data_IF_237747303414
#
_entry.id   IF_237747303414
#
_cell.length_a   1.000
_cell.length_b   1.000
_cell.length_c   1.000
_cell.angle_alpha   90.00
_cell.angle_beta   90.00
_cell.angle_gamma   90.00
#
_symmetry.space_group_name_H-M   'P 1'
#
loop_
_entity.id
_entity.type
_entity.pdbx_description
1 polymer ?
#
# COMPACT_ATOMS: atom_id res chain seq x y z
N UNK A 1 28.91 35.12 13.75
CA UNK A 1 30.31 33.23 14.33
C UNK A 1 29.04 32.35 13.96
N UNK A 2 29.45 31.10 13.54
CA UNK A 2 29.53 29.93 12.83
C UNK A 2 28.17 29.38 13.04
N UNK A 3 27.29 29.29 12.26
CA UNK A 3 26.06 27.58 12.55
C UNK A 3 27.05 26.25 12.74
N UNK A 4 26.27 25.44 13.83
CA UNK A 4 26.65 24.27 13.80
C UNK A 4 25.20 23.38 13.59
N UNK A 5 25.04 22.25 12.82
CA UNK A 5 24.23 21.75 12.27
C UNK A 5 24.51 20.66 13.00
N UNK A 6 23.29 20.10 13.90
CA UNK A 6 23.00 19.07 15.03
C UNK A 6 22.91 18.00 13.93
N UNK A 7 23.81 17.05 14.26
CA UNK A 7 24.03 15.80 13.59
C UNK A 7 22.74 14.77 13.76
N UNK A 8 21.92 14.63 13.17
CA UNK A 8 21.13 13.46 12.97
C UNK A 8 22.01 11.82 12.96
N UNK A 9 22.29 11.26 14.06
CA UNK A 9 22.53 9.84 13.75
C UNK A 9 21.46 8.77 12.76
N UNK A 10 22.00 9.06 11.34
CA UNK A 10 21.98 7.92 10.26
C UNK A 10 21.83 6.99 10.95
N UNK A 11 21.09 5.79 11.19
CA UNK A 11 21.38 4.47 11.64
C UNK A 11 21.30 3.68 9.90
N UNK A 12 23.17 3.42 9.66
CA UNK A 12 23.25 3.25 8.81
C UNK A 12 22.65 1.83 8.53
N UNK A 13 21.77 1.11 7.99
CA UNK A 13 21.13 0.18 7.86
C UNK A 13 21.00 -0.06 6.53
N UNK A 14 22.13 -0.33 4.97
CA UNK A 14 21.87 -0.63 4.18
C UNK A 14 21.37 -1.95 3.81
N UNK A 15 20.23 -1.60 3.70
CA UNK A 15 18.92 -2.36 2.61
C UNK A 15 19.40 -2.10 1.39
N UNK A 16 19.85 -3.20 0.68
CA UNK A 16 19.37 -3.37 -0.75
C UNK A 16 18.34 -2.52 -1.17
N UNK A 17 18.30 -1.56 -1.51
CA UNK A 17 17.87 -0.47 -2.04
C UNK A 17 17.24 -1.14 -3.49
N UNK A 18 15.85 -2.39 -3.65
CA UNK A 18 15.21 -2.17 -4.60
C UNK A 18 14.92 -1.01 -5.65
N UNK A 19 15.83 -0.84 -6.96
CA UNK A 19 15.73 0.25 -7.39
C UNK A 19 13.89 0.45 -8.10
N UNK A 20 13.42 1.42 -7.70
CA UNK A 20 11.97 1.66 -7.29
C UNK A 20 12.09 2.02 -9.06
N UNK A 21 12.04 0.87 -10.25
CA UNK A 21 12.19 1.48 -11.29
C UNK A 21 10.04 2.11 -11.46
N UNK A 22 9.72 3.35 -11.64
CA UNK A 22 8.93 3.75 -11.78
C UNK A 22 7.35 3.14 -12.73
N UNK A 23 7.39 2.01 -12.16
CA UNK A 23 6.12 1.62 -11.85
C UNK A 23 5.21 2.13 -10.85
N UNK A 24 4.13 2.69 -11.99
CA UNK A 24 2.94 3.13 -10.87
C UNK A 24 2.55 1.87 -10.31
N UNK A 25 2.49 1.24 -8.66
CA UNK A 25 1.63 0.44 -8.00
C UNK A 25 0.10 0.42 -8.99
N UNK A 26 -0.33 -0.78 -9.10
CA UNK A 26 -1.50 -1.00 -9.81
C UNK A 26 -2.51 -0.43 -8.81
N UNK A 27 -3.81 0.34 -9.45
CA UNK A 27 -4.74 0.25 -8.58
C UNK A 27 -6.21 0.99 -9.42
N UNK A 28 -7.32 0.76 -8.67
CA UNK A 28 -8.91 0.96 -9.22
C UNK A 28 -9.10 2.21 -8.52
N UNK A 29 -9.61 3.13 -9.43
CA UNK A 29 -9.92 4.26 -9.73
C UNK A 29 -11.30 3.84 -8.27
N UNK A 30 -11.12 5.07 -7.21
CA UNK A 30 -11.53 5.07 -6.45
C UNK A 30 -11.77 3.85 -5.19
N UNK A 31 -11.01 2.43 -5.84
CA UNK A 31 -10.18 1.87 -4.52
C UNK A 31 -10.09 2.36 -3.62
N UNK A 32 -9.93 2.06 -2.32
CA UNK A 32 -9.29 1.86 -0.91
C UNK A 32 -7.66 2.53 -1.34
N UNK A 33 -6.79 1.49 -2.15
CA UNK A 33 -5.84 1.98 -2.32
C UNK A 33 -5.54 3.17 -2.84
N UNK A 34 -6.29 3.62 -4.04
CA UNK A 34 -6.26 4.97 -4.96
C UNK A 34 -6.12 5.80 -4.47
N UNK A 35 -7.90 5.64 -2.97
CA UNK A 35 -8.19 7.02 -2.22
C UNK A 35 -7.03 7.17 -0.87
N UNK A 36 -6.31 6.12 -0.57
CA UNK A 36 -5.20 6.45 0.20
C UNK A 36 -3.55 6.63 -0.54
N UNK A 37 -3.92 6.50 -1.21
CA UNK A 37 -3.10 7.40 -2.06
C UNK A 37 -3.02 8.79 -3.03
N UNK A 38 -3.95 9.13 -2.77
CA UNK A 38 -4.60 10.21 -2.84
C UNK A 38 -4.58 11.72 -1.87
N UNK A 39 -4.69 10.36 -0.88
CA UNK A 39 -4.58 11.22 0.36
C UNK A 39 -3.28 11.77 0.57
N UNK A 40 -2.48 11.18 -0.14
CA UNK A 40 -0.97 11.56 0.15
C UNK A 40 -0.54 13.07 -1.28
N UNK A 41 -1.11 12.08 -2.15
CA UNK A 41 -0.12 13.11 -3.39
C UNK A 41 -1.05 13.89 -3.88
N UNK A 42 -2.44 14.13 -3.13
CA UNK A 42 -3.11 15.54 -3.57
C UNK A 42 -3.75 16.56 -2.33
N UNK A 43 -2.62 15.97 -1.16
CA UNK A 43 -3.29 16.92 -0.15
C UNK A 43 -2.62 17.98 0.04
N UNK A 44 -2.54 18.89 -0.28
CA UNK A 44 -2.32 20.04 -0.04
C UNK A 44 -1.96 20.86 1.25
N UNK A 45 -1.97 19.95 2.09
CA UNK A 45 -1.44 20.44 3.70
C UNK A 45 -0.04 19.28 3.76
N UNK A 46 0.37 18.51 2.68
CA UNK A 46 1.36 17.50 2.62
C UNK A 46 3.06 18.49 1.56
N UNK A 47 2.72 19.20 1.09
CA UNK A 47 3.27 19.72 -0.12
C UNK A 47 4.10 20.66 0.14
N UNK A 48 5.42 20.43 0.53
CA UNK A 48 6.65 21.45 1.08
C UNK A 48 6.07 23.19 0.32
N UNK A 49 5.96 24.63 1.34
CA UNK A 49 5.78 25.23 1.43
C UNK A 49 7.31 25.94 0.81
N UNK A 50 8.06 25.46 0.54
CA UNK A 50 9.26 26.23 -0.18
C UNK A 50 9.16 26.64 -1.40
N UNK A 51 8.68 28.26 -1.64
CA UNK A 51 8.33 28.80 -2.96
C UNK A 51 9.57 28.95 -3.30
N UNK A 52 9.87 28.41 -3.86
CA UNK A 52 11.55 27.95 -4.99
C UNK A 52 11.79 28.43 -6.20
N UNK A 53 11.93 29.15 -6.50
CA UNK A 53 12.21 29.70 -8.32
C UNK A 53 11.43 29.83 -9.10
N UNK A 54 10.30 31.44 -9.67
CA UNK A 54 9.36 31.18 -10.64
C UNK A 54 9.54 31.13 -11.89
N UNK A 55 10.93 29.80 -11.97
CA UNK A 55 11.01 29.53 -13.98
C UNK A 55 11.56 28.02 -13.67
N UNK A 56 10.91 27.36 -12.83
CA UNK A 56 11.55 25.92 -12.53
C UNK A 56 9.94 25.59 -13.51
N UNK A 57 9.85 24.72 -14.85
CA UNK A 57 9.12 24.09 -15.10
C UNK A 57 8.44 23.12 -13.82
N UNK A 58 6.99 22.95 -13.11
CA UNK A 58 6.42 21.61 -12.23
C UNK A 58 6.08 20.59 -12.99
N UNK A 59 7.25 20.00 -12.90
CA UNK A 59 7.33 18.71 -12.98
C UNK A 59 7.18 18.35 -11.43
N UNK A 60 5.28 17.76 -11.53
CA UNK A 60 5.33 17.60 -9.90
C UNK A 60 5.97 16.48 -9.36
N UNK A 61 7.07 17.01 -8.71
CA UNK A 61 8.11 15.93 -7.49
C UNK A 61 7.18 16.13 -6.47
N UNK A 62 6.63 14.86 -6.03
CA UNK A 62 6.13 14.69 -4.47
C UNK A 62 7.48 14.75 -4.03
N UNK A 63 7.05 15.31 -2.90
CA UNK A 63 7.88 16.37 -1.64
C UNK A 63 8.53 14.55 -0.96
N UNK A 64 9.64 14.91 -0.57
CA UNK A 64 10.54 14.02 0.33
C UNK A 64 9.25 13.12 1.43
N UNK A 65 8.82 14.01 2.16
CA UNK A 65 7.54 13.39 2.99
C UNK A 65 6.57 12.63 2.09
N UNK A 66 5.72 13.22 1.55
CA UNK A 66 4.88 12.35 0.48
C UNK A 66 5.67 11.05 0.46
N UNK A 67 6.72 11.20 -0.33
CA UNK A 67 7.24 9.43 -1.26
C UNK A 67 7.79 8.51 0.02
N UNK A 68 8.30 9.30 1.49
CA UNK A 68 8.08 8.24 2.40
C UNK A 68 7.09 7.73 3.03
N UNK A 69 5.79 8.33 2.99
CA UNK A 69 4.44 8.29 3.14
C UNK A 69 4.22 7.22 2.18
N UNK A 70 4.45 7.03 0.92
CA UNK A 70 4.14 6.51 0.33
C UNK A 70 4.70 4.88 0.05
N UNK A 71 6.15 4.81 0.65
CA UNK A 71 7.19 4.15 1.13
C UNK A 71 6.53 3.20 2.19
N UNK A 72 6.22 3.70 3.48
CA UNK A 72 5.66 3.06 4.61
C UNK A 72 3.83 2.63 4.05
N UNK A 73 3.19 2.88 3.27
CA UNK A 73 1.70 2.03 2.68
C UNK A 73 2.36 0.98 1.97
N UNK A 74 3.20 1.20 1.33
CA UNK A 74 4.31 -0.04 0.90
C UNK A 74 4.16 -1.33 0.97
N UNK A 75 4.84 -0.98 2.98
CA UNK A 75 5.39 -1.80 3.44
C UNK A 75 4.32 -2.32 3.97
N UNK A 76 2.89 -2.01 4.40
CA UNK A 76 2.36 -2.62 4.72
C UNK A 76 1.22 -2.95 3.96
N UNK A 77 1.21 -3.10 3.08
CA UNK A 77 0.77 -4.48 1.91
C UNK A 77 0.71 -5.66 2.01
N UNK A 78 -0.47 -6.58 2.00
CA UNK A 78 -0.62 -7.58 2.29
C UNK A 78 0.44 -8.37 1.27
N UNK A 79 1.10 -9.56 1.51
CA UNK A 79 2.18 -10.27 0.46
C UNK A 79 0.73 -11.48 -0.34
N UNK A 80 0.62 -10.76 -1.56
CA UNK A 80 -0.60 -11.51 -2.56
C UNK A 80 0.42 -12.83 -2.91
N UNK A 81 1.87 -13.27 -2.54
CA UNK A 81 2.20 -14.58 -2.92
C UNK A 81 1.60 -15.57 -1.77
N UNK A 82 1.16 -15.21 -0.56
CA UNK A 82 1.27 -16.74 0.09
C UNK A 82 -0.28 -16.21 0.24
N UNK A 83 -1.38 -16.36 -0.15
CA UNK A 83 -3.05 -16.43 -0.14
C UNK A 83 -3.62 -17.88 -0.07
N UNK A 84 -4.17 -17.81 1.10
CA UNK A 84 -4.87 -19.19 1.29
C UNK A 84 -5.10 -19.46 -0.31
N UNK A 85 -4.96 -20.89 -0.36
CA UNK A 85 -5.41 -21.72 -1.94
C UNK A 85 -6.45 -22.44 -1.64
N UNK A 86 -7.63 -21.35 -2.98
CA UNK A 86 -8.77 -22.28 -2.76
C UNK A 86 -9.21 -23.87 -3.65
N UNK A 87 -9.91 -24.51 -3.69
CA UNK A 87 -10.46 -25.19 -4.77
C UNK A 87 -10.53 -24.78 -5.41
N UNK A 88 -10.46 -24.33 -6.80
CA UNK A 88 -10.69 -23.99 -8.11
C UNK A 88 -10.19 -24.86 -9.67
N UNK A 89 -11.22 -24.69 -10.61
CA UNK A 89 -11.05 -25.33 -11.61
C UNK A 89 -10.47 -24.46 -12.98
N UNK A 90 -10.45 -25.12 -14.22
CA UNK A 90 -9.95 -24.19 -15.07
C UNK A 90 -10.35 -22.88 -15.36
N UNK A 91 -11.98 -23.46 -15.52
CA UNK A 91 -12.60 -21.83 -15.87
C UNK A 91 -12.64 -21.27 -14.22
N UNK A 92 -12.40 -21.32 -13.49
CA UNK A 92 -12.11 -20.36 -12.26
C UNK A 92 -11.23 -20.95 -11.06
N UNK A 93 -9.65 -20.53 -12.25
CA UNK A 93 -8.36 -20.84 -11.45
C UNK A 93 -8.25 -19.54 -10.21
N UNK A 94 -7.26 -20.16 -9.60
CA UNK A 94 -6.64 -18.46 -8.16
C UNK A 94 -5.85 -18.21 -8.99
N UNK A 95 -6.27 -16.60 -9.05
CA UNK A 95 -5.20 -16.08 -9.72
C UNK A 95 -4.08 -15.36 -9.06
N UNK A 96 -2.52 -15.47 -9.80
CA UNK A 96 -1.69 -14.79 -9.12
C UNK A 96 -1.13 -13.68 -10.08
N UNK A 97 -1.24 -12.22 -9.36
CA UNK A 97 -0.90 -10.86 -9.74
C UNK A 97 0.89 -11.29 -10.03
N UNK A 98 1.19 -10.27 -11.58
CA UNK A 98 2.36 -10.08 -11.88
C UNK A 98 3.12 -9.04 -12.64
N UNK A 99 3.61 -8.11 -12.59
CA UNK A 99 3.89 -7.55 -13.50
C UNK A 99 5.22 -8.20 -14.69
N UNK A 100 5.46 -9.36 -14.43
CA UNK A 100 6.12 -9.88 -15.41
C UNK A 100 5.19 -11.07 -16.16
N UNK A 101 5.91 -11.31 -17.36
CA UNK A 101 5.20 -12.12 -18.08
C UNK A 101 5.38 -13.62 -17.93
N UNK A 102 5.99 -13.95 -16.93
CA UNK A 102 6.14 -15.50 -15.97
C UNK A 102 6.34 -15.18 -14.59
N UNK A 103 6.15 -15.92 -13.65
CA UNK A 103 5.77 -16.38 -12.68
C UNK A 103 6.29 -17.86 -12.15
N UNK A 104 6.83 -18.29 -10.45
CA UNK A 104 6.79 -19.03 -10.01
C UNK A 104 5.84 -19.13 -8.63
N UNK A 105 4.72 -19.72 -9.13
CA UNK A 105 3.99 -19.79 -7.48
C UNK A 105 4.05 -21.33 -6.76
N UNK A 106 4.07 -20.86 -6.16
CA UNK A 106 4.33 -22.15 -4.96
C UNK A 106 2.90 -22.78 -4.55
N UNK A 107 2.27 -23.96 -4.40
CA UNK A 107 1.43 -24.65 -4.31
C UNK A 107 1.43 -25.36 -2.72
N UNK A 108 0.87 -25.30 -1.61
CA UNK A 108 1.00 -26.51 -0.86
C UNK A 108 0.10 -27.28 -0.93
N UNK A 109 0.05 -28.59 -1.46
CA UNK A 109 -0.70 -29.33 -1.91
C UNK A 109 -1.58 -30.12 -0.60
N UNK A 110 -0.87 -29.89 0.44
CA UNK A 110 -1.51 -30.17 2.02
C UNK A 110 -1.23 -29.47 2.81
N UNK A 111 -2.00 -29.56 3.73
CA UNK A 111 -1.48 -28.50 4.94
C UNK A 111 -0.26 -28.99 6.13
N UNK A 112 -0.60 -30.44 5.85
CA UNK A 112 0.11 -31.25 6.88
C UNK A 112 1.33 -31.63 5.77
N UNK A 113 1.40 -31.53 4.26
CA UNK A 113 2.66 -31.71 3.63
C UNK A 113 3.69 -30.88 3.64
N UNK A 114 5.34 -30.78 4.47
CA UNK A 114 6.28 -29.63 4.30
C UNK A 114 6.19 -29.59 2.74
N UNK A 115 6.07 -30.02 2.08
CA UNK A 115 6.91 -30.33 0.29
C UNK A 115 5.68 -29.49 -0.30
N UNK A 116 6.44 -27.91 -0.65
CA UNK A 116 6.57 -27.32 -1.87
C UNK A 116 6.35 -27.93 -2.89
N UNK A 117 5.21 -27.60 -3.91
CA UNK A 117 5.22 -27.95 -5.40
C UNK A 117 5.36 -26.64 -5.87
N UNK A 118 6.24 -26.38 -6.78
CA UNK A 118 6.62 -25.04 -7.54
C UNK A 118 5.61 -25.22 -9.30
N UNK A 119 5.61 -24.13 -9.61
CA UNK A 119 4.84 -24.12 -11.15
C UNK A 119 5.39 -22.92 -11.92
N UNK A 120 5.85 -22.86 -12.88
CA UNK A 120 5.70 -21.75 -13.34
C UNK A 120 4.80 -21.28 -14.15
N UNK A 121 3.85 -20.17 -13.79
CA UNK A 121 2.76 -20.08 -14.78
C UNK A 121 3.57 -18.79 -15.69
N UNK A 122 2.71 -19.46 -17.22
CA UNK A 122 2.89 -17.79 -17.92
C UNK A 122 1.46 -17.08 -18.12
N UNK A 123 1.58 -16.26 -18.28
CA UNK A 123 0.33 -14.82 -18.53
C UNK A 123 -0.67 -14.96 -19.14
N UNK A 124 -1.89 -14.98 -18.79
CA UNK A 124 -3.15 -15.84 -19.42
C UNK A 124 -3.39 -17.08 -19.55
N UNK A 125 -2.41 -17.83 -19.39
CA UNK A 125 -2.62 -19.77 -19.42
C UNK A 125 -2.55 -20.19 -17.94
N UNK A 126 -4.11 -20.82 -17.81
CA UNK A 126 -3.69 -21.60 -16.48
C UNK A 126 -3.04 -22.87 -16.60
N UNK A 127 -3.20 -23.02 -15.25
CA UNK A 127 -1.90 -24.19 -15.32
C UNK A 127 -2.94 -24.89 -14.07
N UNK A 128 -2.51 -26.11 -13.86
CA UNK A 128 -3.13 -26.60 -12.86
C UNK A 128 -1.98 -27.89 -11.83
N UNK A 129 -2.09 -26.86 -10.38
CA UNK A 129 -0.85 -28.50 -10.09
C UNK A 129 -1.50 -29.61 -9.91
N UNK A 130 -0.48 -30.59 -9.35
CA UNK A 130 -0.67 -32.22 -9.41
C UNK A 130 -1.90 -32.29 -8.06
N UNK A 131 -2.35 -31.50 -7.15
CA UNK A 131 -3.44 -31.85 -6.82
C UNK A 131 -5.10 -31.40 -7.02
N UNK A 132 -4.64 -30.55 -8.04
CA UNK A 132 -5.75 -30.11 -8.32
C UNK A 132 -6.07 -29.23 -9.01
N UNK A 133 -5.54 -28.00 -7.73
CA UNK A 133 -5.91 -26.49 -7.92
C UNK A 133 -5.12 -25.74 -9.18
N UNK A 134 -5.75 -25.15 -9.72
CA UNK A 134 -5.70 -24.52 -10.98
C UNK A 134 -5.02 -22.75 -10.68
N UNK A 135 -3.77 -22.82 -11.14
CA UNK A 135 -4.00 -20.96 -10.74
C UNK A 135 -3.90 -20.56 -12.48
N UNK A 136 -3.83 -18.84 -12.38
CA UNK A 136 -3.93 -18.12 -13.56
C UNK A 136 -2.71 -16.65 -13.30
N UNK A 137 -1.42 -16.60 -14.10
CA UNK A 137 -1.08 -15.55 -13.85
C UNK A 137 -1.86 -14.69 -14.15
N UNK A 138 -1.83 -13.28 -14.22
CA UNK A 138 -2.46 -12.01 -14.40
C UNK A 138 -1.70 -11.00 -14.56
N UNK A 139 -1.57 -9.44 -15.17
CA UNK A 139 -0.93 -8.61 -14.33
C UNK A 139 -1.70 -7.86 -13.32
N UNK A 140 -1.23 -7.20 -12.93
CA UNK A 140 -1.45 -6.51 -11.46
C UNK A 140 -2.26 -5.51 -11.65
N UNK A 141 -2.97 -5.07 -12.73
CA UNK A 141 -3.98 -3.94 -13.07
C UNK A 141 -5.35 -5.12 -12.75
N UNK A 142 -5.33 -5.95 -13.34
CA UNK A 142 -6.50 -7.32 -13.62
C UNK A 142 -6.50 -7.91 -11.96
N UNK A 143 -5.32 -8.04 -11.39
CA UNK A 143 -5.49 -7.94 -9.60
C UNK A 143 -6.13 -7.52 -8.87
N UNK A 144 -5.70 -6.30 -9.24
CA UNK A 144 -6.24 -5.47 -7.69
C UNK A 144 -7.80 -5.25 -8.31
N UNK A 145 -8.30 -5.40 -9.67
CA UNK A 145 -9.56 -4.83 -10.17
C UNK A 145 -10.13 -6.04 -9.48
N UNK A 146 -10.03 -7.46 -9.38
CA UNK A 146 -10.72 -8.75 -8.96
C UNK A 146 -10.80 -8.62 -7.27
N UNK A 147 -9.91 -7.82 -6.78
CA UNK A 147 -9.75 -8.03 -5.33
C UNK A 147 -10.57 -6.64 -4.79
N UNK A 148 -10.85 -5.55 -5.89
CA UNK A 148 -12.23 -4.45 -5.33
C UNK A 148 -13.22 -5.04 -5.55
N UNK A 149 -13.38 -6.05 -6.56
CA UNK A 149 -14.83 -7.05 -6.85
C UNK A 149 -15.21 -7.61 -5.63
N UNK A 150 -13.59 -8.19 -4.88
CA UNK A 150 -14.19 -9.23 -3.47
C UNK A 150 -14.30 -8.14 -2.39
N UNK A 151 -13.48 -6.71 -2.31
CA UNK A 151 -14.15 -6.14 -1.57
C UNK A 151 -15.65 -5.22 -1.68
N UNK A 152 -15.90 -5.08 -2.45
CA UNK A 152 -17.32 -4.67 -2.70
C UNK A 152 -18.43 -5.68 -2.16
N UNK A 153 -18.09 -6.58 -2.39
CA UNK A 153 -18.96 -7.60 -1.75
C UNK A 153 -19.37 -8.30 -0.46
N UNK A 154 -18.05 -7.54 0.45
CA UNK A 154 -18.12 -7.76 1.84
C UNK A 154 -18.15 -6.82 2.48
N UNK A 155 -17.82 -5.52 1.76
CA UNK A 155 -17.45 -4.18 2.68
C UNK A 155 -18.67 -3.54 3.51
N UNK A 156 -20.19 -4.36 3.19
CA UNK A 156 -20.71 -3.83 4.39
C UNK A 156 -21.04 -4.53 5.16
N UNK A 157 -20.10 -5.80 5.26
CA UNK A 157 -19.86 -6.63 6.80
C UNK A 157 -19.67 -5.78 7.93
N UNK A 158 -20.85 -6.43 9.46
CA UNK A 158 -20.13 -5.13 9.98
C UNK A 158 -18.46 -5.56 10.68
N UNK A 159 -17.58 -6.40 10.29
CA UNK A 159 -16.38 -5.91 10.52
C UNK A 159 -15.69 -4.92 9.25
N UNK A 160 -16.01 -4.97 8.52
CA UNK A 160 -15.32 -4.25 7.35
C UNK A 160 -15.93 -2.88 7.42
N UNK A 161 -17.52 -2.87 7.82
CA UNK A 161 -18.32 -1.56 7.79
C UNK A 161 -17.19 -0.66 8.73
N UNK A 162 -17.19 -1.56 9.55
CA UNK A 162 -16.19 -0.91 10.67
C UNK A 162 -14.79 0.08 10.66
N UNK A 163 -14.13 -1.00 9.84
CA UNK A 163 -13.10 -0.29 9.53
C UNK A 163 -12.98 0.69 8.62
N UNK A 164 -13.94 0.53 7.77
CA UNK A 164 -14.10 1.90 6.52
C UNK A 164 -14.74 3.31 6.93
N UNK A 165 -15.40 3.09 8.26
CA UNK A 165 -15.97 4.07 9.00
C UNK A 165 -14.79 4.18 9.64
N UNK A 166 -13.65 3.79 10.51
CA UNK A 166 -12.32 4.24 11.15
C UNK A 166 -11.63 4.76 10.01
N UNK A 167 -11.59 4.63 9.12
CA UNK A 167 -10.83 4.93 7.84
C UNK A 167 -11.17 6.44 7.65
N UNK A 168 -12.45 6.26 7.14
CA UNK A 168 -13.39 8.10 7.08
C UNK A 168 -13.11 8.96 8.35
N UNK A 169 -13.11 8.32 9.88
CA UNK A 169 -12.36 9.26 10.70
C UNK A 169 -11.34 9.64 11.02
N UNK A 170 -10.68 9.18 10.47
CA UNK A 170 -8.94 9.11 10.75
C UNK A 170 -8.40 9.95 9.61
N UNK A 171 -9.51 9.66 8.32
CA UNK A 171 -8.17 10.82 7.66
C UNK A 171 -9.19 12.21 7.22
N UNK A 172 -10.19 12.15 8.16
CA UNK A 172 -10.61 13.50 8.67
C UNK A 172 -9.95 14.24 10.00
N UNK A 173 -9.29 13.52 11.01
CA UNK A 173 -8.87 14.37 11.77
C UNK A 173 -7.24 14.41 11.60
N UNK A 174 -6.69 13.26 10.27
CA UNK A 174 -5.39 13.76 10.15
C UNK A 174 -5.47 15.14 9.05
N UNK A 175 -6.35 15.16 8.23
CA UNK A 175 -6.66 16.13 7.47
C UNK A 175 -6.81 17.38 8.77
N UNK A 176 -7.37 17.72 9.74
CA UNK A 176 -7.11 18.83 10.72
C UNK A 176 -6.24 18.85 11.14
N UNK A 177 -5.30 18.21 11.68
CA UNK A 177 -4.06 18.05 12.23
C UNK A 177 -3.26 18.52 11.15
N UNK A 178 -2.98 18.28 9.90
CA UNK A 178 -2.00 18.46 9.21
C UNK A 178 -2.45 20.23 8.87
N UNK A 179 -3.62 20.65 8.29
CA UNK A 179 -3.71 21.95 8.11
C UNK A 179 -3.73 22.77 9.27
N UNK A 180 -3.80 22.71 10.90
CA UNK A 180 -3.63 23.26 11.64
C UNK A 180 -2.06 23.56 12.05
N UNK A 181 -1.61 22.48 11.73
CA UNK A 181 -0.01 22.22 11.88
C UNK A 181 0.50 22.98 11.09
N UNK A 182 0.38 23.04 9.78
CA UNK A 182 0.59 24.09 8.62
C UNK A 182 1.16 25.64 9.05
N UNK A 183 0.46 25.98 10.11
CA UNK A 183 0.91 27.17 10.76
C UNK A 183 1.85 27.36 11.98
N UNK A 184 1.94 26.12 12.58
CA UNK A 184 2.86 25.96 13.65
C UNK A 184 4.48 25.77 13.32
N UNK A 185 5.83 26.21 14.01
CA UNK A 185 6.64 26.33 14.21
C UNK A 185 7.17 25.15 14.98
N UNK A 186 8.35 24.69 14.91
CA UNK A 186 8.95 23.59 15.73
C UNK A 186 9.13 24.35 16.86
N UNK A 187 8.84 25.43 17.52
CA UNK A 187 9.25 26.70 18.86
C UNK A 187 7.64 26.98 18.77
N UNK A 188 6.87 26.53 18.23
CA UNK A 188 5.30 26.88 18.75
C UNK A 188 4.97 26.00 19.88
N UNK A 189 4.12 26.98 20.84
CA UNK A 189 3.87 25.90 22.23
C UNK A 189 2.64 24.83 21.64
N UNK A 190 2.99 23.49 21.73
CA UNK A 190 2.18 21.99 21.60
C UNK A 190 2.92 21.56 20.65
N UNK A 191 3.78 22.64 19.82
CA UNK A 191 3.93 21.60 18.51
C UNK A 191 4.49 20.51 18.68
N UNK A 192 5.10 20.15 19.44
CA UNK A 192 5.62 18.50 19.27
C UNK A 192 4.44 17.51 19.98
N UNK A 193 3.51 17.69 20.86
CA UNK A 193 2.50 17.31 21.20
C UNK A 193 1.45 17.26 19.63
N UNK A 194 1.27 17.89 18.78
CA UNK A 194 0.83 18.18 17.57
C UNK A 194 1.14 17.29 16.29
N UNK A 195 2.77 17.03 16.61
CA UNK A 195 3.47 15.89 15.32
C UNK A 195 3.24 14.47 16.15
N UNK A 196 3.22 14.12 17.54
CA UNK A 196 2.99 13.32 18.35
C UNK A 196 1.35 12.63 17.76
N UNK A 197 0.76 13.22 18.11
CA UNK A 197 -1.00 13.22 17.37
C UNK A 197 -1.17 13.13 16.09
N UNK A 198 -0.28 13.54 15.11
CA UNK A 198 -0.18 13.43 13.71
C UNK A 198 0.67 11.63 13.29
N UNK A 199 0.97 11.46 14.18
CA UNK A 199 2.37 10.22 14.05
C UNK A 199 1.33 9.27 14.49
N UNK A 200 0.72 9.56 15.53
CA UNK A 200 -0.69 8.40 16.17
C UNK A 200 -1.31 8.23 15.25
N UNK A 201 -1.85 8.86 14.41
CA UNK A 201 -2.90 9.25 13.79
C UNK A 201 -2.80 8.41 12.24
N UNK A 202 -1.60 8.75 11.65
CA UNK A 202 -1.10 8.17 11.02
C UNK A 202 -0.93 6.71 10.82
N UNK A 203 -0.49 6.76 12.39
CA UNK A 203 -0.27 4.81 12.01
C UNK A 203 -1.24 4.21 11.98
N UNK A 204 -2.74 5.03 12.94
CA UNK A 204 -3.12 3.72 12.74
C UNK A 204 -4.21 3.88 11.58
N UNK A 205 -4.26 4.74 10.93
CA UNK A 205 -4.77 5.10 9.70
C UNK A 205 -4.03 3.70 8.41
N UNK A 206 -2.90 3.97 9.10
CA UNK A 206 -2.17 2.70 8.10
C UNK A 206 -2.38 1.20 8.67
N UNK A 207 -3.23 1.22 9.56
CA UNK A 207 -3.03 -0.22 10.33
C UNK A 207 -4.52 -0.76 9.93
N UNK A 208 -5.40 0.58 10.05
CA UNK A 208 -6.75 0.37 9.99
C UNK A 208 -7.03 -0.03 7.84
N UNK A 209 -5.76 0.67 7.36
CA UNK A 209 -5.85 0.34 5.55
C UNK A 209 -5.31 -1.21 5.40
N UNK A 210 -4.29 -1.54 6.24
CA UNK A 210 -3.71 -2.81 6.32
C UNK A 210 -4.82 -3.76 6.57
N UNK A 211 -5.25 -3.57 7.13
CA UNK A 211 -6.30 -4.74 7.67
C UNK A 211 -7.47 -4.54 6.52
N UNK A 212 -8.20 -3.36 5.92
CA UNK A 212 -8.71 -3.67 4.95
C UNK A 212 -8.20 -4.25 3.83
N UNK A 213 -7.05 -3.73 3.26
CA UNK A 213 -6.17 -4.86 2.11
C UNK A 213 -5.92 -6.16 2.44
N UNK A 214 -6.16 -6.61 3.44
CA UNK A 214 -5.88 -8.05 3.69
C UNK A 214 -7.07 -8.31 3.41
N UNK A 215 -8.49 -8.36 3.86
CA UNK A 215 -9.64 -8.88 3.74
C UNK A 215 -10.29 -8.57 2.52
N UNK A 216 -9.30 -8.03 1.72
CA UNK A 216 -9.40 -7.58 -0.16
C UNK A 216 -8.43 -8.99 -0.30
N UNK A 217 -7.63 -9.78 0.34
CA UNK A 217 -6.83 -11.03 -0.83
C UNK A 217 -8.10 -11.93 -1.39
N UNK A 218 -7.02 -11.88 -2.31
CA UNK A 218 -8.02 -13.02 -2.90
C UNK A 218 -7.56 -14.02 -2.63
N UNK A 219 -8.66 -15.46 -2.57
CA UNK A 219 -8.82 -16.67 -1.75
C UNK A 219 -8.11 -17.77 -2.76
#
# INVERSE_FOLDING_TARGET
MALRPISRRASTIVRLLHRCSSSTSPTVAGGIKDRMLKFITSNHNLFDTDSGDLNVPVESKLSWLQKDLIMEISEVEPDTGRGEIKSSTKENPNLVGSSRVRAIQRCHCSPHDHHLKCLVLYRNLPARCFCGHWFLLVDGQRYEEEREKKWNKIRDEPGNAGLLKRFDILEKELNILLADGKSMTPKSPGAAEMMDNMALKWKEMKEVYANIRKNMLLD
#
